data_IF_850770312865
#
_entry.id   IF_850770312865
#
_cell.length_a   1.000
_cell.length_b   1.000
_cell.length_c   1.000
_cell.angle_alpha   90.00
_cell.angle_beta   90.00
_cell.angle_gamma   90.00
#
_symmetry.space_group_name_H-M   'P 1'
#
loop_
_entity.id
_entity.type
_entity.pdbx_description
1 polymer ?
#
# COMPACT_ATOMS: atom_id res chain seq x y z
N UNK A 1 -23.65 -24.80 13.58
CA UNK A 1 -23.61 -23.61 13.66
C UNK A 1 -22.10 -23.29 13.88
N UNK A 2 -22.15 -23.54 15.29
CA UNK A 2 -20.24 -22.94 15.66
C UNK A 2 -19.13 -23.38 14.86
N UNK A 3 -19.58 -24.45 13.72
CA UNK A 3 -18.51 -24.90 12.98
C UNK A 3 -18.35 -24.37 12.13
N UNK A 4 -19.37 -23.32 11.41
CA UNK A 4 -19.10 -22.38 10.13
C UNK A 4 -18.88 -21.17 10.74
N UNK A 5 -18.60 -20.95 12.29
CA UNK A 5 -17.98 -19.48 12.67
C UNK A 5 -16.19 -19.50 12.70
N UNK A 6 -16.08 -20.96 12.80
CA UNK A 6 -14.92 -20.53 12.87
C UNK A 6 -13.86 -21.09 11.40
N UNK A 7 -14.52 -21.56 10.85
CA UNK A 7 -14.10 -21.23 9.48
C UNK A 7 -14.14 -20.02 8.90
N UNK A 8 -15.11 -19.04 9.20
CA UNK A 8 -15.50 -17.60 8.70
C UNK A 8 -14.39 -16.83 9.56
N UNK A 9 -13.60 -16.94 10.63
CA UNK A 9 -13.06 -16.19 11.17
C UNK A 9 -11.62 -16.39 10.86
N UNK A 10 -11.06 -18.06 10.78
CA UNK A 10 -9.93 -18.25 9.87
C UNK A 10 -9.61 -17.11 8.89
N UNK A 11 -10.38 -17.24 7.43
CA UNK A 11 -10.02 -16.55 6.58
C UNK A 11 -10.08 -14.81 6.62
N UNK A 12 -11.16 -14.75 7.52
CA UNK A 12 -10.67 -13.04 7.72
C UNK A 12 -9.77 -12.33 8.46
N UNK A 13 -8.64 -13.34 9.15
CA UNK A 13 -7.82 -13.56 10.13
C UNK A 13 -6.19 -13.57 9.17
N UNK A 14 -6.34 -14.54 8.21
CA UNK A 14 -5.21 -14.13 6.96
C UNK A 14 -4.94 -13.33 5.73
N UNK A 15 -6.02 -12.31 5.62
CA UNK A 15 -5.69 -11.22 5.03
C UNK A 15 -4.67 -10.22 5.83
N UNK A 16 -4.74 -10.35 7.13
CA UNK A 16 -4.13 -9.24 8.01
C UNK A 16 -2.02 -9.67 8.03
N UNK A 17 -2.34 -10.99 7.76
CA UNK A 17 -1.02 -11.35 7.49
C UNK A 17 0.21 -10.88 6.18
N UNK A 18 -0.55 -10.20 5.52
CA UNK A 18 0.13 -9.73 4.03
C UNK A 18 -0.35 -7.91 4.12
N UNK A 19 0.85 -7.99 4.25
CA UNK A 19 1.04 -6.19 4.19
C UNK A 19 1.24 -5.89 3.11
N UNK A 20 2.08 -6.55 2.27
CA UNK A 20 2.73 -6.28 0.76
C UNK A 20 1.72 -5.52 0.06
N UNK A 21 1.92 -4.64 -1.13
CA UNK A 21 0.86 -3.66 -1.85
C UNK A 21 2.09 -4.17 -2.76
N UNK A 22 1.34 -4.78 -4.21
CA UNK A 22 1.62 -4.77 -5.24
C UNK A 22 0.71 -4.12 -6.39
N UNK A 23 1.37 -3.64 -7.10
CA UNK A 23 0.79 -2.29 -8.40
C UNK A 23 1.03 -3.28 -9.18
N UNK A 24 0.40 -4.01 -10.37
CA UNK A 24 0.66 -4.85 -11.44
C UNK A 24 1.94 -5.96 -11.10
N UNK A 25 1.47 -6.14 -10.07
CA UNK A 25 3.18 -7.84 -9.95
C UNK A 25 1.74 -8.63 -8.88
N UNK A 26 1.99 -9.91 -9.14
CA UNK A 26 0.83 -11.04 -8.22
C UNK A 26 1.94 -11.27 -7.33
N UNK A 27 3.19 -11.20 -7.29
CA UNK A 27 4.22 -11.57 -6.01
C UNK A 27 5.43 -10.35 -5.64
N UNK A 28 4.58 -9.38 -5.08
CA UNK A 28 5.06 -8.27 -4.62
C UNK A 28 6.77 -8.86 -3.74
N UNK A 29 7.93 -8.32 -4.24
CA UNK A 29 8.93 -8.46 -3.23
C UNK A 29 9.35 -7.92 -1.96
N UNK A 30 8.78 -6.05 -2.07
CA UNK A 30 9.02 -4.95 -0.99
C UNK A 30 7.36 -4.88 -0.52
N UNK A 31 7.24 -3.86 0.40
CA UNK A 31 6.00 -3.75 1.22
C UNK A 31 5.40 -2.48 0.25
N UNK A 32 5.68 -1.79 -1.11
CA UNK A 32 5.30 -1.25 -2.07
C UNK A 32 6.24 -1.66 -3.37
N UNK A 33 5.38 -2.72 -3.86
CA UNK A 33 6.08 -2.87 -5.44
C UNK A 33 5.46 -2.59 -6.76
N UNK A 34 6.01 -1.66 -7.26
CA UNK A 34 5.28 -1.08 -8.94
C UNK A 34 5.90 -1.32 -9.90
N UNK A 35 5.27 -2.39 -10.77
CA UNK A 35 6.13 -2.86 -11.91
C UNK A 35 5.19 -1.45 -13.31
N UNK A 36 6.39 -1.33 -13.96
CA UNK A 36 5.58 -0.94 -15.35
C UNK A 36 5.17 -0.99 -16.41
N UNK A 37 4.06 -1.09 -17.17
CA UNK A 37 3.84 -1.75 -18.14
C UNK A 37 5.48 -2.06 -19.85
N UNK A 38 6.44 -2.75 -19.06
CA UNK A 38 8.05 -2.60 -20.27
C UNK A 38 7.40 -2.70 -21.82
N UNK A 39 6.31 -2.96 -22.56
CA UNK A 39 5.97 -3.42 -23.61
C UNK A 39 4.88 -2.50 -24.29
N UNK A 40 4.08 -1.56 -23.38
CA UNK A 40 3.10 -0.42 -23.24
C UNK A 40 3.45 0.69 -23.84
N UNK A 41 3.95 1.26 -25.08
CA UNK A 41 4.42 2.42 -25.10
C UNK A 41 3.04 3.81 -25.46
N UNK A 42 1.95 3.10 -25.09
CA UNK A 42 0.72 3.97 -24.86
C UNK A 42 0.50 4.15 -23.16
N UNK A 43 0.83 3.46 -22.50
CA UNK A 43 0.95 3.56 -21.08
C UNK A 43 1.64 4.36 -20.44
N UNK A 44 1.41 5.69 -19.98
CA UNK A 44 2.49 6.13 -18.76
C UNK A 44 2.96 5.16 -17.35
N UNK A 45 4.07 4.78 -17.43
CA UNK A 45 4.57 4.81 -16.19
C UNK A 45 5.15 5.81 -15.26
N UNK A 46 4.73 5.76 -14.35
CA UNK A 46 4.86 6.74 -13.18
C UNK A 46 4.39 6.52 -11.86
N UNK A 47 4.54 6.91 -10.70
CA UNK A 47 4.04 7.48 -9.31
C UNK A 47 3.37 8.72 -9.28
N UNK A 48 2.60 9.46 -9.67
CA UNK A 48 1.76 10.58 -9.54
C UNK A 48 1.72 11.02 -7.65
N UNK A 49 2.90 11.53 -6.84
CA UNK A 49 2.29 12.22 -5.53
C UNK A 49 1.40 13.34 -5.64
N UNK A 50 0.86 13.67 -4.39
CA UNK A 50 0.15 15.04 -4.49
C UNK A 50 0.58 16.15 -5.07
N UNK A 51 -0.34 16.92 -6.42
CA UNK A 51 0.13 18.23 -6.51
C UNK A 51 0.60 19.66 -5.52
N UNK A 52 1.24 19.14 -4.88
CA UNK A 52 1.74 20.02 -3.53
C UNK A 52 3.05 20.37 -3.62
N UNK A 53 3.53 21.45 -2.88
CA UNK A 53 4.59 22.14 -2.49
C UNK A 53 4.83 21.21 -1.34
N UNK A 54 6.53 21.09 -1.22
CA UNK A 54 6.73 20.47 0.13
C UNK A 54 6.03 21.01 1.27
N UNK A 55 6.00 22.47 1.20
CA UNK A 55 5.64 23.24 2.47
C UNK A 55 4.10 22.94 2.72
N UNK A 56 3.35 22.75 1.46
CA UNK A 56 1.77 22.39 1.95
C UNK A 56 1.42 20.70 2.45
N UNK A 57 2.79 20.09 1.88
CA UNK A 57 2.99 18.63 2.56
C UNK A 57 3.50 18.18 3.86
N UNK A 58 4.37 19.35 4.15
CA UNK A 58 5.22 19.92 5.55
C UNK A 58 3.96 20.22 6.77
N UNK A 59 2.99 21.06 6.01
CA UNK A 59 2.01 21.64 6.90
C UNK A 59 0.88 20.57 7.16
N UNK A 60 0.76 19.32 6.86
CA UNK A 60 0.13 18.12 7.34
C UNK A 60 0.68 16.90 7.92
N UNK A 61 1.58 17.53 8.35
CA UNK A 61 2.67 16.64 9.12
C UNK A 61 2.18 16.14 10.05
N UNK A 62 1.45 16.91 11.31
CA UNK A 62 0.39 16.88 12.06
C UNK A 62 -0.37 16.02 12.35
N UNK A 63 -0.92 15.61 11.05
CA UNK A 63 -2.16 14.87 10.77
C UNK A 63 -1.60 13.78 11.07
N UNK A 64 -0.19 12.84 10.36
CA UNK A 64 0.02 11.66 10.47
C UNK A 64 -0.08 11.41 11.87
N UNK A 65 -0.57 10.76 12.73
CA UNK A 65 -1.08 10.60 13.92
C UNK A 65 -0.17 9.09 14.47
N UNK A 66 0.85 9.47 15.10
CA UNK A 66 1.53 8.41 16.04
C UNK A 66 2.31 7.15 14.98
N UNK A 67 2.29 7.22 14.21
CA UNK A 67 3.14 6.38 12.92
C UNK A 67 3.86 7.11 12.46
N UNK A 68 4.09 7.90 11.47
CA UNK A 68 4.81 8.98 11.34
C UNK A 68 5.84 9.96 12.23
N UNK A 69 6.49 8.28 12.94
CA UNK A 69 8.25 9.08 13.43
C UNK A 69 9.06 8.71 12.23
N UNK A 70 9.43 10.35 12.16
CA UNK A 70 10.08 10.53 11.03
C UNK A 70 11.77 9.70 11.55
N UNK A 71 12.29 9.01 10.76
CA UNK A 71 13.37 8.59 11.29
C UNK A 71 14.63 9.57 11.41
N UNK A 72 15.30 9.79 12.43
CA UNK A 72 16.92 10.39 12.89
C UNK A 72 17.62 9.43 12.40
#
# INVERSE_FOLDING_TARGET
MIKTLFQTGAVLYGTLLYSQIGINISKPKASLDIHGFETDIKKADGLIAPRLTGNQLKAKDQLYTGEHSVCN
#
